data_IF_641424921708
#
_entry.id   IF_641424921708
#
_cell.length_a   1.000
_cell.length_b   1.000
_cell.length_c   1.000
_cell.angle_alpha   90.00
_cell.angle_beta   90.00
_cell.angle_gamma   90.00
#
_symmetry.space_group_name_H-M   'P 1'
#
loop_
_entity.id
_entity.type
_entity.pdbx_description
1 polymer ?
#
# COMPACT_ATOMS: atom_id res chain seq x y z
N UNK A 1 -19.54 1.41 24.17
CA UNK A 1 -19.21 2.75 24.48
C UNK A 1 -20.66 3.39 24.30
N UNK A 2 -20.43 4.44 25.23
CA UNK A 2 -21.60 5.21 24.52
C UNK A 2 -21.17 5.70 23.32
N UNK A 3 -22.29 6.42 22.59
CA UNK A 3 -21.61 7.25 20.86
C UNK A 3 -21.08 8.11 21.50
N UNK A 4 -21.60 9.15 22.88
CA UNK A 4 -21.00 10.50 22.63
C UNK A 4 -19.50 10.16 23.53
N UNK A 5 -19.45 9.30 23.54
CA UNK A 5 -17.67 9.20 24.47
C UNK A 5 -16.84 8.75 23.12
N UNK A 6 -17.88 7.96 21.94
CA UNK A 6 -16.84 7.96 20.70
C UNK A 6 -17.04 8.40 20.15
N UNK A 7 -17.76 9.63 20.06
CA UNK A 7 -17.94 10.48 18.97
C UNK A 7 -16.79 11.87 19.71
N UNK A 8 -16.59 11.82 20.75
CA UNK A 8 -15.72 12.72 21.74
C UNK A 8 -14.06 12.32 21.25
N UNK A 9 -13.77 11.09 21.71
CA UNK A 9 -12.80 10.52 20.91
C UNK A 9 -12.14 10.53 19.78
N UNK A 10 -13.20 11.06 18.70
CA UNK A 10 -12.95 10.67 17.34
C UNK A 10 -12.55 12.42 16.76
N UNK A 11 -13.26 13.37 17.41
CA UNK A 11 -13.28 14.86 17.04
C UNK A 11 -11.82 14.95 18.30
N UNK A 12 -10.97 14.99 19.26
CA UNK A 12 -10.27 15.03 19.57
C UNK A 12 -9.03 14.25 18.65
N UNK A 13 -8.98 12.52 18.22
CA UNK A 13 -8.37 11.79 17.48
C UNK A 13 -8.15 13.22 15.94
N UNK A 14 -9.26 13.31 15.33
CA UNK A 14 -9.37 14.06 14.48
C UNK A 14 -8.73 15.38 14.19
N UNK A 15 -8.88 16.33 15.54
CA UNK A 15 -8.01 17.49 15.94
C UNK A 15 -6.58 17.47 16.06
N UNK A 16 -6.31 16.76 16.73
CA UNK A 16 -4.68 15.87 16.72
C UNK A 16 -4.21 15.46 15.09
N UNK A 17 -4.87 15.08 14.94
CA UNK A 17 -4.58 14.48 12.99
C UNK A 17 -3.92 15.73 12.37
N UNK A 18 -4.74 16.66 12.18
CA UNK A 18 -4.50 17.88 11.57
C UNK A 18 -3.76 19.10 12.71
N UNK A 19 -2.82 18.68 13.68
CA UNK A 19 -2.12 19.20 14.39
C UNK A 19 -2.35 20.24 15.02
N UNK A 20 -4.01 20.54 15.66
CA UNK A 20 -4.49 21.63 16.13
C UNK A 20 -4.49 21.31 17.99
N UNK A 21 -4.03 22.13 18.56
CA UNK A 21 -4.35 22.54 20.40
C UNK A 21 -5.78 22.96 20.45
N UNK A 22 -6.52 22.84 21.12
CA UNK A 22 -7.71 22.89 21.83
C UNK A 22 -8.12 24.19 21.67
N UNK A 23 -7.39 25.13 21.56
CA UNK A 23 -7.29 26.58 21.99
C UNK A 23 -8.11 27.18 20.34
N UNK A 24 -6.80 26.67 19.48
CA UNK A 24 -6.89 27.37 18.02
C UNK A 24 -7.97 26.66 17.74
N UNK A 25 -8.68 25.24 18.03
CA UNK A 25 -9.32 24.67 17.25
C UNK A 25 -10.78 25.27 17.75
N UNK A 26 -11.19 25.22 18.94
CA UNK A 26 -12.47 26.44 19.50
C UNK A 26 -12.45 27.63 19.06
N UNK A 27 -11.24 28.56 19.21
CA UNK A 27 -11.27 29.74 18.12
C UNK A 27 -11.81 29.69 16.64
N UNK A 28 -11.48 28.51 16.03
CA UNK A 28 -11.96 28.23 14.43
C UNK A 28 -12.90 28.04 14.48
N UNK A 29 -13.46 27.12 15.46
CA UNK A 29 -15.20 26.46 15.85
C UNK A 29 -16.38 27.41 16.07
N UNK A 30 -15.38 28.92 16.54
CA UNK A 30 -16.39 29.68 16.98
C UNK A 30 -17.13 29.15 18.59
N UNK A 31 -16.35 28.17 19.64
CA UNK A 31 -16.65 27.81 20.40
C UNK A 31 -15.68 27.93 21.80
N UNK A 32 -16.40 27.73 23.24
CA UNK A 32 -15.53 27.92 23.89
C UNK A 32 -14.31 26.77 23.99
N UNK A 33 -13.14 26.68 24.41
CA UNK A 33 -12.30 25.78 24.76
C UNK A 33 -12.74 24.61 25.40
N UNK A 34 -13.54 24.92 27.06
CA UNK A 34 -14.29 24.21 27.51
C UNK A 34 -15.34 23.46 26.90
N UNK A 35 -15.85 24.09 26.15
CA UNK A 35 -16.97 23.62 25.30
C UNK A 35 -16.77 22.30 25.09
N UNK A 36 -15.43 22.48 23.86
CA UNK A 36 -14.61 21.38 22.94
C UNK A 36 -13.88 20.38 24.04
N UNK A 37 -13.66 20.59 24.88
CA UNK A 37 -12.60 20.08 25.48
C UNK A 37 -13.52 19.04 26.29
N UNK A 38 -14.98 19.41 26.73
CA UNK A 38 -16.06 18.50 27.46
C UNK A 38 -16.90 17.64 26.17
N UNK A 39 -17.20 18.33 24.65
CA UNK A 39 -17.02 17.25 24.22
C UNK A 39 -15.93 16.43 23.47
N UNK A 40 -15.06 16.34 23.59
CA UNK A 40 -14.22 15.48 23.55
C UNK A 40 -13.86 14.39 24.19
N UNK A 41 -14.27 14.88 25.38
CA UNK A 41 -14.18 13.73 26.97
C UNK A 41 -16.23 13.25 26.86
N UNK A 42 -16.54 13.34 25.68
CA UNK A 42 -18.05 12.58 25.53
C UNK A 42 -19.13 13.94 26.75
N UNK A 43 -18.73 14.58 27.38
CA UNK A 43 -19.55 15.58 28.41
C UNK A 43 -20.46 15.98 28.18
N UNK A 44 -20.10 16.53 26.58
CA UNK A 44 -21.18 18.05 26.07
C UNK A 44 -21.63 17.21 24.70
N UNK A 45 -22.39 17.26 24.22
CA UNK A 45 -22.99 16.33 23.14
C UNK A 45 -22.77 17.43 21.88
N UNK A 46 -22.58 16.74 20.79
CA UNK A 46 -22.45 17.42 19.29
C UNK A 46 -24.08 17.89 18.89
N UNK A 47 -24.15 18.87 18.30
CA UNK A 47 -25.16 19.67 17.31
C UNK A 47 -24.93 18.97 15.60
N UNK A 48 -25.48 19.06 15.15
CA UNK A 48 -25.36 18.70 13.88
C UNK A 48 -24.65 19.92 13.31
N UNK A 49 -24.33 21.18 13.34
CA UNK A 49 -24.03 22.31 12.85
C UNK A 49 -22.45 22.06 13.36
N UNK A 50 -22.21 21.95 14.80
CA UNK A 50 -21.11 22.04 15.07
C UNK A 50 -20.18 20.59 14.52
N UNK A 51 -20.91 19.71 14.73
CA UNK A 51 -20.65 18.13 13.54
C UNK A 51 -19.79 18.79 12.04
N UNK A 52 -20.53 19.20 11.47
CA UNK A 52 -20.38 19.65 9.75
C UNK A 52 -19.43 20.94 10.10
N UNK A 53 -19.04 21.58 10.89
CA UNK A 53 -18.38 22.59 11.06
C UNK A 53 -16.60 21.98 11.61
N UNK A 54 -16.32 21.26 12.42
CA UNK A 54 -15.86 20.17 12.68
C UNK A 54 -15.24 18.87 11.69
N UNK A 55 -16.00 18.44 10.93
CA UNK A 55 -15.75 17.86 9.44
C UNK A 55 -15.00 18.70 8.35
N UNK A 56 -15.42 20.03 8.71
CA UNK A 56 -14.53 20.88 7.24
C UNK A 56 -13.37 21.09 7.90
N UNK A 57 -13.47 21.92 9.49
CA UNK A 57 -12.23 21.88 10.02
C UNK A 57 -10.79 21.08 10.29
N UNK A 58 -11.45 19.98 10.30
CA UNK A 58 -10.53 18.50 10.09
C UNK A 58 -10.05 17.91 9.16
N UNK A 59 -11.34 18.21 8.00
CA UNK A 59 -11.02 17.65 6.75
C UNK A 59 -11.61 16.07 6.62
N UNK A 60 -12.82 15.74 7.39
CA UNK A 60 -13.33 14.89 8.24
C UNK A 60 -14.34 14.30 7.37
N UNK A 61 -15.39 13.45 6.81
CA UNK A 61 -16.67 13.29 6.96
C UNK A 61 -17.69 13.35 7.93
N UNK A 62 -18.50 13.71 7.98
CA UNK A 62 -19.51 13.70 9.09
C UNK A 62 -19.73 12.23 9.89
N UNK A 63 -19.55 11.06 8.93
CA UNK A 63 -20.21 9.91 9.29
C UNK A 63 -18.73 9.46 9.97
N UNK A 64 -17.44 10.02 10.05
CA UNK A 64 -16.10 9.59 10.97
C UNK A 64 -16.53 9.92 11.87
N UNK A 65 -17.36 10.64 12.70
CA UNK A 65 -17.87 11.25 14.28
C UNK A 65 -18.63 9.94 14.90
N UNK A 66 -19.29 9.56 13.81
CA UNK A 66 -20.24 8.59 14.79
C UNK A 66 -21.13 7.00 13.85
N UNK A 67 -19.50 6.73 12.93
CA UNK A 67 -19.81 5.31 12.63
C UNK A 67 -19.00 4.39 13.63
N UNK A 68 -19.96 3.70 13.81
CA UNK A 68 -20.08 2.53 15.22
C UNK A 68 -18.94 1.18 14.60
N UNK A 69 -18.72 1.36 13.17
CA UNK A 69 -17.60 -0.08 13.37
C UNK A 69 -16.62 0.63 13.37
N UNK A 70 -15.58 1.19 13.68
CA UNK A 70 -14.38 1.29 14.34
C UNK A 70 -14.56 1.50 16.35
N UNK A 71 -15.42 1.13 16.95
CA UNK A 71 -15.65 0.45 18.51
C UNK A 71 -15.42 -0.33 19.15
N UNK A 72 -15.38 -1.34 17.89
CA UNK A 72 -14.56 -2.67 18.04
C UNK A 72 -13.14 -2.18 17.66
N UNK A 73 -12.04 -1.70 18.54
CA UNK A 73 -10.68 -1.28 18.30
C UNK A 73 -9.96 -2.16 17.14
N UNK A 74 -10.64 -1.78 15.58
CA UNK A 74 -10.22 -1.99 14.75
C UNK A 74 -8.82 -1.72 14.66
N UNK A 75 -7.75 -2.94 15.36
CA UNK A 75 -6.61 -2.75 15.92
C UNK A 75 -5.88 -3.35 13.80
N UNK A 76 -5.45 -2.13 13.71
CA UNK A 76 -4.82 -2.01 11.85
C UNK A 76 -3.18 -2.55 12.57
N UNK A 77 -3.41 -3.88 12.73
CA UNK A 77 -2.01 -4.58 12.79
C UNK A 77 -0.90 -4.08 11.50
N UNK A 78 0.06 -3.30 11.38
CA UNK A 78 0.78 -2.99 10.89
C UNK A 78 2.44 -3.60 10.87
N UNK A 79 2.72 -3.62 9.51
CA UNK A 79 4.59 -3.71 9.59
C UNK A 79 4.90 -2.91 8.83
N UNK A 80 6.11 -1.98 9.24
CA UNK A 80 7.08 -1.03 8.54
C UNK A 80 8.36 -1.91 8.91
N UNK A 81 9.41 -2.02 8.15
CA UNK A 81 10.44 -2.57 8.31
C UNK A 81 11.26 -1.59 9.52
N UNK A 82 11.08 -0.22 9.40
CA UNK A 82 11.35 0.73 10.55
C UNK A 82 9.74 1.32 11.15
N UNK A 83 9.28 0.92 11.86
CA UNK A 83 7.96 1.85 12.85
C UNK A 83 8.45 3.29 13.02
N UNK A 84 9.77 3.35 12.81
CA UNK A 84 9.97 5.29 13.60
C UNK A 84 10.06 5.66 12.55
N UNK A 85 10.43 4.99 11.52
CA UNK A 85 10.54 6.24 9.79
C UNK A 85 9.22 6.64 9.43
N UNK A 86 7.99 6.37 10.04
CA UNK A 86 6.91 7.01 10.04
C UNK A 86 6.59 7.88 11.19
N UNK A 87 6.29 8.96 10.64
CA UNK A 87 5.62 10.09 12.07
C UNK A 87 4.21 9.73 12.09
N UNK A 88 3.77 9.23 13.60
CA UNK A 88 2.35 8.95 13.41
C UNK A 88 1.30 9.69 13.24
N UNK A 89 0.92 10.92 12.25
CA UNK A 89 0.14 11.88 11.75
C UNK A 89 0.47 11.24 10.83
N UNK A 90 1.40 11.05 9.85
CA UNK A 90 1.10 10.46 8.56
C UNK A 90 0.64 8.91 8.81
N UNK A 91 1.16 7.76 9.45
CA UNK A 91 0.88 6.58 9.95
C UNK A 91 -1.04 6.96 10.04
N UNK A 92 -1.26 7.40 10.63
CA UNK A 92 -2.74 7.71 10.86
C UNK A 92 -3.78 8.25 9.49
N UNK A 93 -3.09 9.61 8.92
CA UNK A 93 -3.76 9.92 7.59
C UNK A 93 -3.48 8.38 6.79
N UNK A 94 -2.50 7.92 6.35
CA UNK A 94 -2.54 6.58 5.42
C UNK A 94 -3.50 5.86 6.10
N UNK A 95 -3.80 5.42 7.56
CA UNK A 95 -4.38 4.29 7.86
C UNK A 95 -6.31 5.05 7.44
N UNK A 96 -6.41 5.51 8.02
CA UNK A 96 -7.80 6.86 7.62
C UNK A 96 -8.17 7.06 6.01
N UNK A 97 -6.89 6.94 4.98
CA UNK A 97 -6.94 6.66 3.26
C UNK A 97 -7.84 4.95 3.20
N UNK A 98 -6.86 4.33 4.21
CA UNK A 98 -7.37 2.40 3.89
C UNK A 98 -9.05 2.39 4.57
N UNK A 99 -9.08 3.51 5.42
CA UNK A 99 -10.95 3.17 5.83
C UNK A 99 -11.64 3.97 4.65
N UNK A 100 -11.35 4.95 4.51
CA UNK A 100 -12.25 5.59 3.47
C UNK A 100 -12.18 4.98 2.03
N UNK A 101 -11.23 3.95 1.45
CA UNK A 101 -11.20 3.38 0.79
C UNK A 101 -12.48 2.40 0.70
N UNK A 102 -12.70 1.94 1.74
CA UNK A 102 -13.53 0.54 2.11
C UNK A 102 -14.98 0.96 1.71
N UNK A 103 -15.20 2.38 2.82
CA UNK A 103 -16.02 3.31 3.22
C UNK A 103 -16.64 3.48 1.18
N UNK A 104 -15.59 4.01 0.72
CA UNK A 104 -15.77 4.37 -1.13
C UNK A 104 -16.87 2.57 -1.37
N UNK A 105 -15.62 1.60 -1.49
CA UNK A 105 -16.30 0.51 -2.55
C UNK A 105 -17.65 0.05 -1.35
N UNK A 106 -17.98 0.44 -0.20
CA UNK A 106 -19.49 -0.02 0.09
C UNK A 106 -20.35 1.10 -0.48
N UNK A 107 -19.92 2.16 -0.93
CA UNK A 107 -20.93 3.37 -1.35
C UNK A 107 -21.36 2.94 -2.94
N UNK A 108 -19.67 2.60 -3.51
CA UNK A 108 -20.09 1.95 -5.23
C UNK A 108 -20.83 0.22 -5.46
N UNK A 109 -21.17 -0.10 -3.95
CA UNK A 109 -22.04 -1.09 -3.73
C UNK A 109 -21.19 -2.36 -4.08
N UNK A 110 -20.02 -2.37 -3.52
CA UNK A 110 -18.83 -3.84 -2.95
C UNK A 110 -18.79 -3.95 -1.81
N UNK A 111 -19.16 -5.60 -2.14
CA UNK A 111 -18.83 -5.83 -0.22
C UNK A 111 -17.40 -5.88 -0.06
N UNK A 112 -17.09 -5.65 1.24
CA UNK A 112 -15.52 -5.05 1.34
C UNK A 112 -14.73 -6.36 1.59
N UNK A 113 -14.95 -7.43 0.87
CA UNK A 113 -13.73 -8.85 1.32
C UNK A 113 -12.52 -8.82 0.98
N UNK A 114 -11.73 -9.58 1.47
CA UNK A 114 -10.30 -9.40 1.16
C UNK A 114 -10.18 -11.03 0.33
N UNK A 115 -9.98 -11.12 -0.70
CA UNK A 115 -9.13 -12.62 -1.45
C UNK A 115 -8.09 -12.82 -1.11
N UNK A 116 -7.21 -12.58 0.06
CA UNK A 116 -6.15 -13.14 0.68
C UNK A 116 -6.44 -14.47 0.88
N UNK A 117 -5.30 -15.36 0.25
CA UNK A 117 -5.32 -17.25 0.55
C UNK A 117 -5.26 -17.09 1.95
N UNK A 118 -5.39 -18.36 2.85
CA UNK A 118 -5.08 -18.59 3.93
C UNK A 118 -3.79 -18.26 4.37
N UNK A 119 -3.55 -18.23 5.63
CA UNK A 119 -2.23 -17.64 6.05
C UNK A 119 -1.73 -18.80 6.27
N UNK A 120 -0.17 -18.70 5.30
CA UNK A 120 0.73 -19.49 5.46
C UNK A 120 1.72 -19.28 6.88
N UNK A 121 1.87 -19.26 7.95
CA UNK A 121 2.83 -18.43 9.17
C UNK A 121 4.27 -19.35 9.03
N UNK A 122 5.24 -18.65 8.52
CA UNK A 122 6.86 -19.09 7.97
C UNK A 122 7.24 -18.13 9.12
N UNK A 123 8.06 -18.78 10.42
CA UNK A 123 8.73 -17.33 11.37
C UNK A 123 10.26 -17.68 11.44
N UNK A 124 10.92 -18.54 10.30
CA UNK A 124 12.00 -19.18 9.85
C UNK A 124 12.03 -18.83 8.60
N UNK A 125 14.09 -18.96 8.01
CA UNK A 125 14.12 -18.69 6.66
C UNK A 125 15.52 -19.62 6.83
N UNK A 126 14.87 -21.35 7.06
CA UNK A 126 16.00 -22.14 6.00
C UNK A 126 15.87 -22.50 5.08
N UNK A 127 16.56 -23.41 4.33
CA UNK A 127 16.38 -23.86 2.99
C UNK A 127 15.07 -24.51 2.59
N UNK A 128 14.19 -25.22 3.45
CA UNK A 128 12.80 -25.83 3.50
C UNK A 128 11.51 -24.69 3.31
N UNK A 129 11.74 -23.44 4.47
CA UNK A 129 11.01 -22.52 4.78
C UNK A 129 11.15 -21.13 3.15
N UNK A 130 12.05 -21.35 2.69
CA UNK A 130 12.76 -20.39 1.45
C UNK A 130 11.61 -21.10 0.41
N UNK A 131 11.79 -22.90 -0.23
CA UNK A 131 11.25 -23.41 -1.17
C UNK A 131 9.99 -23.45 -1.40
N UNK A 132 9.24 -23.75 0.69
CA UNK A 132 7.91 -22.85 0.70
C UNK A 132 7.50 -21.79 0.26
N UNK A 133 7.98 -20.92 0.37
CA UNK A 133 7.84 -19.34 -0.03
C UNK A 133 8.06 -19.09 -1.17
N UNK A 134 8.85 -20.11 -2.21
CA UNK A 134 9.18 -20.39 -4.03
C UNK A 134 7.56 -20.92 -4.23
N UNK A 135 7.26 -21.98 -3.68
CA UNK A 135 6.34 -22.73 -4.17
C UNK A 135 4.94 -21.86 -3.88
N UNK A 136 4.66 -21.31 -2.53
CA UNK A 136 3.78 -20.31 -2.27
C UNK A 136 3.52 -19.22 -3.52
N UNK A 137 4.40 -18.63 -3.76
CA UNK A 137 4.72 -17.51 -4.60
C UNK A 137 3.75 -18.00 -6.06
N UNK A 138 4.31 -19.32 -6.28
CA UNK A 138 4.12 -19.73 -7.72
C UNK A 138 2.19 -20.28 -7.86
N UNK A 139 1.92 -21.32 -6.68
CA UNK A 139 0.73 -21.30 -6.44
C UNK A 139 -0.31 -20.37 -6.90
N UNK A 140 0.14 -19.28 -5.58
CA UNK A 140 -0.23 -17.70 -5.73
C UNK A 140 -0.83 -16.79 -7.25
N UNK A 141 0.75 -17.40 -8.11
CA UNK A 141 0.08 -16.70 -9.10
C UNK A 141 -0.49 -17.88 -9.98
N UNK A 142 -0.98 -18.80 -9.81
CA UNK A 142 -1.89 -19.38 -10.26
C UNK A 142 -3.46 -19.32 -9.93
N UNK A 143 -3.68 -19.45 -8.66
CA UNK A 143 -4.73 -18.16 -8.18
C UNK A 143 -4.97 -17.48 -8.77
N UNK A 144 -4.27 -17.07 -9.03
CA UNK A 144 -4.69 -15.52 -9.42
C UNK A 144 -4.41 -14.97 -11.22
N UNK A 145 -4.23 -16.50 -11.78
CA UNK A 145 -4.61 -16.56 -13.13
C UNK A 145 -3.44 -16.08 -14.05
N UNK A 146 -2.07 -15.49 -13.64
CA UNK A 146 -0.95 -14.94 -14.15
C UNK A 146 -0.50 -15.87 -14.78
N UNK A 147 -0.07 -17.62 -14.19
CA UNK A 147 0.30 -18.79 -14.53
C UNK A 147 2.22 -18.31 -13.93
N UNK A 148 2.84 -19.14 -14.67
CA UNK A 148 4.46 -19.72 -13.76
C UNK A 148 5.10 -19.08 -15.58
N UNK A 149 4.79 -18.46 -16.52
CA UNK A 149 5.20 -18.62 -17.52
C UNK A 149 5.29 -16.79 -18.40
N UNK A 150 4.57 -16.51 -17.93
CA UNK A 150 3.80 -14.99 -18.54
C UNK A 150 4.66 -14.15 -17.16
N UNK A 151 5.33 -12.69 -17.51
CA UNK A 151 5.73 -11.98 -17.16
C UNK A 151 4.75 -10.87 -16.77
N UNK A 152 4.80 -10.65 -14.80
CA UNK A 152 3.74 -9.71 -14.50
C UNK A 152 4.05 -8.24 -14.70
N UNK A 153 2.28 -8.18 -15.80
CA UNK A 153 2.46 -6.46 -16.36
C UNK A 153 2.21 -5.56 -15.48
N UNK A 154 1.16 -5.42 -14.13
CA UNK A 154 0.65 -5.08 -13.64
C UNK A 154 0.59 -5.50 -12.19
N UNK A 155 1.41 -5.14 -11.28
CA UNK A 155 1.21 -6.18 -10.18
C UNK A 155 0.35 -5.30 -9.10
N UNK A 156 -0.23 -3.81 -9.18
CA UNK A 156 -1.40 -3.14 -8.90
C UNK A 156 -2.44 -3.43 -9.04
N UNK A 157 -2.82 -3.67 -10.26
CA UNK A 157 -4.47 -4.20 -10.73
C UNK A 157 -4.59 -5.33 -10.58
N UNK A 158 -3.60 -6.31 -10.42
CA UNK A 158 -3.57 -8.22 -9.96
C UNK A 158 -3.83 -7.84 -8.45
N UNK A 159 -3.03 -6.99 -7.37
CA UNK A 159 -3.55 -7.36 -6.29
C UNK A 159 -4.69 -6.46 -5.97
N UNK A 160 -5.47 -5.64 -6.96
CA UNK A 160 -6.75 -4.90 -6.55
C UNK A 160 -7.51 -5.45 -7.18
N UNK A 161 -7.84 -6.67 -7.95
CA UNK A 161 -8.47 -7.57 -8.39
C UNK A 161 -9.26 -8.57 -7.18
N UNK A 162 -7.91 -8.62 -6.27
CA UNK A 162 -8.81 -9.14 -5.19
C UNK A 162 -8.49 -8.74 -3.93
N UNK A 163 -9.21 -7.32 -4.09
CA UNK A 163 -9.32 -6.55 -2.80
C UNK A 163 -9.07 -5.85 -1.91
N UNK A 164 -7.20 -5.93 -2.20
CA UNK A 164 -6.06 -5.64 -1.72
C UNK A 164 -5.48 -4.73 -2.04
N UNK A 165 -5.70 -3.47 -1.52
CA UNK A 165 -5.63 -1.82 -1.80
C UNK A 165 -4.08 -1.56 -1.88
N UNK A 166 -3.76 -0.94 -2.95
CA UNK A 166 -2.65 -0.17 -3.16
C UNK A 166 -2.57 1.08 -3.31
N UNK A 167 -1.90 1.40 -1.86
CA UNK A 167 -1.98 3.00 -2.23
C UNK A 167 -0.90 3.85 -2.05
N UNK A 168 -0.57 4.94 -2.77
CA UNK A 168 0.54 5.07 -2.89
C UNK A 168 0.79 6.65 -2.00
N UNK A 169 1.69 6.49 -1.59
CA UNK A 169 2.85 7.95 -0.73
C UNK A 169 3.66 8.43 -1.05
N UNK A 170 4.32 9.44 -0.46
CA UNK A 170 5.31 10.61 -0.76
C UNK A 170 6.07 10.76 0.49
N UNK A 171 7.42 10.06 1.20
CA UNK A 171 7.76 9.92 2.22
C UNK A 171 9.66 10.29 1.26
N UNK A 172 9.75 11.69 2.33
CA UNK A 172 11.60 12.13 1.87
C UNK A 172 12.37 10.82 2.45
N UNK A 173 13.39 10.92 1.70
CA UNK A 173 14.69 9.95 2.86
C UNK A 173 14.65 10.58 4.40
N UNK A 174 14.98 10.21 5.66
CA UNK A 174 15.02 10.36 6.53
C UNK A 174 16.51 9.58 7.40
N UNK A 175 17.11 10.80 7.67
CA UNK A 175 18.65 10.30 8.20
C UNK A 175 19.58 9.30 6.62
N UNK A 176 19.54 9.44 5.78
CA UNK A 176 19.57 8.69 4.22
C UNK A 176 19.24 7.24 4.51
N UNK A 177 17.88 6.89 5.26
CA UNK A 177 17.11 5.48 5.25
C UNK A 177 15.64 6.02 4.51
N UNK A 178 15.03 5.68 3.50
CA UNK A 178 13.89 5.73 2.53
C UNK A 178 13.24 4.37 3.13
N UNK A 179 12.17 4.92 3.45
CA UNK A 179 11.09 3.32 3.79
C UNK A 179 10.47 3.43 2.20
N UNK A 180 10.64 2.36 2.01
CA UNK A 180 9.65 1.90 0.62
C UNK A 180 8.31 1.60 0.57
N UNK A 181 7.82 1.35 1.89
CA UNK A 181 6.49 0.88 1.77
C UNK A 181 6.16 -0.10 3.24
N UNK A 182 4.82 -0.51 3.42
CA UNK A 182 4.48 -1.24 4.54
C UNK A 182 3.18 -1.86 4.10
N UNK A 183 2.71 -2.74 4.77
CA UNK A 183 1.26 -3.49 4.81
C UNK A 183 0.54 -3.32 5.98
N UNK A 184 -0.75 -3.12 5.81
CA UNK A 184 -1.41 -3.18 7.08
C UNK A 184 -3.17 -4.25 6.83
N UNK A 185 -3.13 -4.81 7.84
CA UNK A 185 -4.57 -5.87 8.12
C UNK A 185 -5.35 -5.57 8.93
N UNK A 186 -6.57 -5.43 8.30
CA UNK A 186 -7.81 -5.48 9.69
C UNK A 186 -8.89 -6.24 9.16
N UNK A 187 -9.96 -7.55 10.27
CA UNK A 187 -11.01 -8.16 9.63
C UNK A 187 -12.24 -7.14 8.75
N UNK A 188 -12.10 -6.08 10.18
CA UNK A 188 -13.19 -5.03 9.21
C UNK A 188 -13.22 -4.01 7.88
N UNK A 189 -11.47 -3.54 7.62
CA UNK A 189 -10.85 -3.05 6.73
C UNK A 189 -10.31 -3.33 5.48
N UNK A 190 -10.30 -5.20 5.73
CA UNK A 190 -9.25 -5.70 4.92
C UNK A 190 -7.68 -5.10 4.96
N UNK A 191 -7.33 -5.95 3.86
CA UNK A 191 -5.78 -5.62 3.15
C UNK A 191 -5.67 -4.25 3.04
N UNK A 192 -4.06 -3.52 3.02
CA UNK A 192 -3.54 -2.50 2.39
C UNK A 192 -2.68 -2.88 2.32
N UNK A 193 -1.47 -2.72 0.84
CA UNK A 193 -0.27 -2.40 0.96
C UNK A 193 -0.15 -1.05 0.51
N UNK A 194 0.83 -0.24 1.60
CA UNK A 194 1.69 1.27 1.21
C UNK A 194 2.73 1.91 0.54
N UNK A 195 2.79 1.89 -1.00
CA UNK A 195 3.86 1.90 -1.15
C UNK A 195 4.50 3.57 -1.56
N UNK A 196 6.10 3.53 -1.25
CA UNK A 196 6.45 4.61 -1.20
C UNK A 196 6.84 5.32 -2.43
N UNK A 197 6.34 6.13 -3.48
CA UNK A 197 5.99 6.50 -4.38
C UNK A 197 7.57 7.54 -4.51
N UNK A 198 8.24 7.97 -3.66
CA UNK A 198 9.27 9.15 -4.00
C UNK A 198 10.25 8.78 -5.10
N UNK A 199 10.25 9.72 -5.79
CA UNK A 199 11.40 9.73 -6.78
C UNK A 199 12.75 9.29 -6.80
N UNK A 200 13.46 8.75 -5.60
CA UNK A 200 14.17 8.59 -5.17
C UNK A 200 14.42 6.97 -5.50
N UNK A 201 13.62 6.44 -5.34
CA UNK A 201 13.14 4.98 -5.42
C UNK A 201 12.29 4.68 -6.84
N UNK A 202 13.48 3.90 -7.77
CA UNK A 202 12.93 3.34 -9.07
C UNK A 202 11.40 2.38 -8.90
N UNK A 203 10.73 2.58 -10.53
CA UNK A 203 9.77 2.37 -10.28
C UNK A 203 9.58 0.63 -10.45
N UNK A 204 10.87 -0.33 -10.81
CA UNK A 204 11.30 -1.38 -10.56
C UNK A 204 11.15 -1.91 -8.99
N UNK A 205 12.09 -1.15 -8.03
CA UNK A 205 11.90 -1.10 -6.84
C UNK A 205 10.71 -0.86 -5.94
N UNK A 206 9.90 0.18 -6.42
CA UNK A 206 8.42 0.55 -6.11
C UNK A 206 7.13 -1.28 -6.23
N UNK A 207 7.88 -1.44 -7.56
CA UNK A 207 7.54 -2.93 -8.11
C UNK A 207 7.49 -4.02 -7.28
N UNK A 208 8.65 -3.59 -6.80
CA UNK A 208 9.25 -5.26 -5.73
C UNK A 208 8.77 -5.25 -4.73
N UNK A 209 8.68 -3.83 -4.20
CA UNK A 209 8.10 -2.96 -2.89
C UNK A 209 6.41 -4.35 -2.58
N UNK A 210 5.44 -3.68 -3.91
CA UNK A 210 4.38 -4.17 -3.75
C UNK A 210 4.26 -5.45 -3.73
N UNK A 211 4.85 -6.54 -3.93
CA UNK A 211 4.86 -7.96 -3.93
C UNK A 211 5.91 -8.55 -2.81
N UNK A 212 6.52 -7.52 -1.99
CA UNK A 212 7.12 -7.83 -1.23
C UNK A 212 5.95 -7.72 0.12
N UNK A 213 5.79 -7.00 0.39
CA UNK A 213 4.29 -6.01 1.13
C UNK A 213 3.07 -7.08 1.28
N UNK A 214 2.93 -7.63 0.03
CA UNK A 214 1.63 -9.05 0.03
C UNK A 214 2.65 -10.00 0.33
N UNK A 215 3.56 -10.93 0.11
CA UNK A 215 4.10 -11.59 0.90
C UNK A 215 4.10 -11.54 2.54
N UNK A 216 4.33 -9.83 2.81
CA UNK A 216 3.98 -10.15 4.67
C UNK A 216 2.54 -10.22 4.50
N UNK A 217 1.84 -10.26 4.06
CA UNK A 217 0.37 -10.44 4.18
C UNK A 217 -0.18 -12.07 4.06
N UNK A 218 0.54 -12.33 3.33
CA UNK A 218 0.76 -13.69 3.16
C UNK A 218 1.12 -14.47 4.34
N UNK A 219 2.18 -14.49 5.10
CA UNK A 219 3.16 -15.40 5.92
C UNK A 219 2.84 -14.57 7.26
N UNK A 220 2.96 -13.08 7.61
CA UNK A 220 2.83 -12.68 9.00
C UNK A 220 1.10 -12.34 9.51
N UNK A 221 0.77 -11.76 8.45
CA UNK A 221 -1.02 -10.98 8.85
C UNK A 221 -1.38 -11.73 10.36
N UNK A 222 -1.47 -12.67 10.52
CA UNK A 222 -2.05 -13.57 11.73
C UNK A 222 -1.04 -12.59 13.11
N UNK A 223 0.28 -13.02 12.53
CA UNK A 223 1.54 -12.27 13.66
C UNK A 223 0.71 -10.81 14.23
N UNK A 224 0.44 -9.68 13.26
CA UNK A 224 0.15 -7.97 13.00
C UNK A 224 -0.36 -7.90 14.34
N UNK A 225 -1.14 -8.55 15.08
CA UNK A 225 -2.19 -8.87 16.26
C UNK A 225 -1.30 -8.70 17.35
N UNK A 226 -0.45 -9.33 17.43
CA UNK A 226 0.56 -9.74 18.53
C UNK A 226 1.83 -8.55 18.62
N UNK A 227 2.14 -7.92 18.34
CA UNK A 227 3.18 -7.08 17.76
C UNK A 227 3.10 -5.56 17.73
N UNK A 228 2.51 -5.27 18.81
CA UNK A 228 2.10 -3.77 19.00
C UNK A 228 3.41 -3.33 19.44
N UNK A 229 3.64 -1.85 19.16
CA UNK A 229 4.78 -1.06 19.09
C UNK A 229 6.35 -1.45 18.97
N UNK A 230 6.43 -2.74 18.73
CA UNK A 230 7.87 -3.01 19.25
C UNK A 230 8.78 -4.26 18.06
N UNK A 231 8.54 -4.46 17.49
CA UNK A 231 8.76 -5.32 16.19
C UNK A 231 9.96 -4.70 16.06
N UNK A 232 11.44 -5.13 16.22
CA UNK A 232 12.54 -3.89 16.03
C UNK A 232 13.23 -5.36 14.96
N UNK A 233 13.55 -5.50 13.62
CA UNK A 233 14.38 -6.18 13.21
C UNK A 233 16.09 -6.08 13.67
N UNK A 234 16.28 -6.52 15.17
CA UNK A 234 17.77 -6.69 15.55
C UNK A 234 18.83 -7.31 14.51
N UNK A 235 19.40 -6.75 13.96
CA UNK A 235 20.74 -7.09 13.39
C UNK A 235 21.70 -7.21 12.26
N UNK A 236 22.28 -6.98 11.61
CA UNK A 236 23.60 -6.62 10.38
C UNK A 236 22.70 -8.12 9.44
N UNK A 237 21.79 -7.93 8.81
CA UNK A 237 21.14 -8.40 7.67
C UNK A 237 19.63 -8.77 8.00
N UNK A 238 18.94 -8.83 6.59
CA UNK A 238 17.39 -9.29 6.82
C UNK A 238 17.17 -10.17 7.61
N UNK A 239 15.99 -10.19 8.56
CA UNK A 239 15.24 -10.89 9.27
C UNK A 239 14.62 -12.18 8.37
N UNK A 240 14.27 -12.98 8.96
CA UNK A 240 14.10 -14.49 8.44
C UNK A 240 12.35 -14.16 7.61
N UNK A 241 11.67 -13.11 8.04
CA UNK A 241 10.57 -12.68 7.59
C UNK A 241 10.68 -11.92 5.89
N UNK A 242 11.60 -10.91 6.15
CA UNK A 242 12.22 -10.35 4.79
C UNK A 242 12.86 -11.28 3.92
N UNK A 243 13.36 -11.88 4.46
CA UNK A 243 14.39 -13.78 3.45
C UNK A 243 13.00 -14.09 2.91
N UNK A 244 11.90 -14.37 3.68
CA UNK A 244 10.67 -14.71 2.90
C UNK A 244 10.24 -14.23 1.63
N UNK A 245 9.96 -12.67 2.14
CA UNK A 245 9.21 -11.98 1.74
C UNK A 245 9.83 -11.36 0.47
N UNK A 246 11.01 -11.42 0.18
CA UNK A 246 11.99 -10.79 -0.76
C UNK A 246 11.93 -12.40 -1.54
N UNK A 247 12.10 -13.31 -1.21
CA UNK A 247 11.70 -15.13 -1.88
C UNK A 247 10.66 -15.41 -2.89
N UNK A 248 9.12 -14.92 -1.71
CA UNK A 248 8.28 -14.53 -2.04
C UNK A 248 8.17 -13.75 -3.36
N UNK A 249 8.57 -12.58 -3.35
CA UNK A 249 8.41 -10.99 -4.40
C UNK A 249 9.33 -11.84 -5.50
N UNK A 250 10.42 -11.83 -5.41
CA UNK A 250 11.36 -12.40 -6.07
C UNK A 250 10.85 -13.31 -7.31
N UNK A 251 10.26 -14.53 -6.58
CA UNK A 251 9.85 -15.75 -7.58
C UNK A 251 8.74 -15.44 -8.18
N UNK A 252 7.68 -14.72 -7.45
CA UNK A 252 6.47 -14.05 -8.09
C UNK A 252 7.05 -13.16 -9.14
N UNK A 253 7.58 -12.41 -9.23
CA UNK A 253 7.55 -11.63 -10.20
C UNK A 253 8.47 -12.29 -11.77
N UNK A 254 9.52 -13.19 -11.05
CA UNK A 254 10.62 -13.89 -12.21
C UNK A 254 10.31 -15.11 -12.13
N UNK A 255 9.37 -16.11 -12.38
CA UNK A 255 9.63 -17.56 -12.09
C UNK A 255 10.15 -18.04 -13.08
N UNK A 256 11.16 -19.41 -12.67
CA UNK A 256 11.84 -19.93 -13.21
C UNK A 256 11.67 -20.86 -14.70
N UNK A 257 10.59 -20.49 -14.31
CA UNK A 257 9.76 -21.45 -15.90
C UNK A 257 9.68 -20.40 -17.19
N UNK A 258 9.51 -19.18 -16.44
CA UNK A 258 9.04 -17.59 -17.17
C UNK A 258 10.91 -17.48 -17.73
N UNK A 259 11.85 -17.48 -17.02
CA UNK A 259 13.19 -17.14 -17.33
C UNK A 259 13.88 -18.47 -18.47
N UNK A 260 13.78 -19.64 -17.72
CA UNK A 260 13.98 -20.53 -18.94
C UNK A 260 13.26 -20.08 -20.27
N UNK A 261 12.33 -19.77 -20.48
CA UNK A 261 11.88 -19.40 -21.90
C UNK A 261 12.20 -18.01 -22.64
N UNK A 262 12.63 -17.28 -21.11
CA UNK A 262 12.82 -15.66 -21.81
C UNK A 262 14.76 -15.60 -21.80
N UNK A 263 15.19 -16.43 -21.27
CA UNK A 263 16.95 -16.47 -21.20
C UNK A 263 17.63 -16.85 -22.52
N UNK A 264 17.07 -17.81 -23.62
CA UNK A 264 17.48 -17.92 -24.88
C UNK A 264 18.53 -18.81 -24.77
N UNK A 265 18.79 -19.26 -25.62
CA UNK A 265 20.17 -20.77 -25.49
C UNK A 265 21.67 -20.00 -25.67
N UNK A 266 21.81 -18.55 -25.52
CA UNK A 266 22.97 -18.36 -25.39
C UNK A 266 23.77 -18.94 -24.40
N UNK A 267 25.22 -19.33 -24.81
CA UNK A 267 25.82 -19.72 -23.17
C UNK A 267 26.45 -19.11 -22.43
N UNK A 268 26.28 -18.00 -22.92
CA UNK A 268 26.83 -16.37 -22.02
C UNK A 268 25.81 -15.55 -21.84
N UNK A 269 25.55 -15.51 -20.49
CA UNK A 269 24.31 -14.07 -20.53
C UNK A 269 25.32 -12.29 -20.18
N UNK A 270 25.03 -11.70 -21.03
CA UNK A 270 25.79 -10.22 -21.24
C UNK A 270 24.67 -9.17 -20.69
N UNK A 271 25.57 -8.10 -19.77
CA UNK A 271 24.89 -7.19 -19.18
C UNK A 271 23.47 -6.61 -19.60
N UNK A 272 23.61 -6.65 -21.72
CA UNK A 272 22.66 -6.38 -22.09
C UNK A 272 21.24 -6.92 -22.49
N UNK A 273 21.98 -8.47 -22.04
CA UNK A 273 20.44 -9.22 -21.86
C UNK A 273 20.10 -9.22 -20.50
N UNK A 274 20.57 -9.17 -19.60
CA UNK A 274 20.35 -8.20 -18.25
C UNK A 274 19.13 -7.47 -17.96
N UNK A 275 19.40 -6.17 -18.84
CA UNK A 275 18.80 -5.37 -19.03
C UNK A 275 17.87 -5.26 -19.89
N UNK A 276 17.47 -6.49 -20.89
CA UNK A 276 16.41 -6.85 -21.68
C UNK A 276 15.60 -7.43 -20.58
N UNK A 277 16.16 -8.84 -19.98
CA UNK A 277 15.32 -9.55 -19.19
C UNK A 277 14.80 -8.10 -17.78
N UNK A 278 15.55 -7.48 -17.47
CA UNK A 278 14.97 -6.84 -16.39
C UNK A 278 13.57 -6.03 -16.68
N UNK A 279 13.46 -5.04 -17.68
CA UNK A 279 12.45 -4.64 -18.39
C UNK A 279 11.24 -5.56 -18.81
N UNK A 280 11.35 -6.80 -18.98
CA UNK A 280 10.26 -7.73 -19.78
C UNK A 280 9.88 -8.06 -18.30
N UNK A 281 10.48 -8.26 -17.38
CA UNK A 281 9.94 -8.58 -15.88
C UNK A 281 9.80 -7.30 -14.90
N UNK A 282 10.15 -6.30 -15.10
CA UNK A 282 9.75 -5.24 -14.63
C UNK A 282 10.53 -5.24 -13.11
N UNK A 283 11.96 -5.50 -12.92
CA UNK A 283 12.55 -5.55 -12.00
C UNK A 283 14.18 -4.99 -11.88
N UNK A 284 14.89 -4.36 -10.59
CA UNK A 284 15.99 -3.93 -10.89
C UNK A 284 17.13 -4.74 -11.20
N UNK A 285 18.12 -4.36 -12.16
CA UNK A 285 18.89 -5.23 -12.60
C UNK A 285 20.12 -5.66 -11.48
N UNK A 286 19.63 -5.18 -10.13
CA UNK A 286 20.70 -6.26 -9.05
C UNK A 286 19.73 -7.38 -8.78
N UNK A 287 17.83 -7.42 -8.98
CA UNK A 287 16.54 -8.39 -8.38
C UNK A 287 16.78 -9.27 -9.71
N UNK A 288 17.06 -8.73 -11.35
CA UNK A 288 17.30 -10.00 -12.25
C UNK A 288 18.60 -10.66 -11.70
N UNK A 289 19.64 -9.93 -11.64
CA UNK A 289 21.42 -11.06 -11.41
C UNK A 289 20.76 -12.09 -9.90
N UNK A 290 20.03 -11.75 -8.68
CA UNK A 290 19.87 -12.59 -8.49
C UNK A 290 18.81 -13.61 -8.83
N UNK A 291 17.98 -13.43 -9.24
CA UNK A 291 17.37 -14.36 -9.96
C UNK A 291 17.91 -15.31 -11.01
N UNK A 292 18.45 -14.58 -11.76
CA UNK A 292 19.76 -15.82 -12.86
C UNK A 292 20.38 -16.75 -12.27
N UNK A 293 20.83 -15.93 -10.62
CA UNK A 293 21.62 -17.01 -10.40
C UNK A 293 20.73 -17.81 -9.50
N UNK A 294 20.02 -17.47 -8.93
CA UNK A 294 19.11 -18.75 -8.16
C UNK A 294 18.47 -19.87 -8.99
N UNK A 295 17.60 -19.26 -10.03
CA UNK A 295 17.77 -20.37 -11.77
C UNK A 295 18.72 -20.87 -11.99
N UNK A 296 19.97 -20.84 -11.65
CA UNK A 296 21.07 -21.72 -12.16
C UNK A 296 21.38 -21.49 -13.46
N UNK A 297 20.67 -20.28 -14.03
CA UNK A 297 21.29 -19.30 -15.35
C UNK A 297 22.51 -18.82 -15.33
N UNK A 298 23.18 -18.66 -14.44
CA UNK A 298 24.41 -18.00 -14.17
C UNK A 298 25.25 -18.69 -12.80
N UNK A 299 26.23 -19.17 -13.38
CA UNK A 299 27.20 -19.72 -12.38
C UNK A 299 27.83 -18.81 -11.27
N UNK A 300 28.46 -19.24 -10.37
CA UNK A 300 29.39 -17.81 -9.52
C UNK A 300 30.37 -17.33 -9.78
N UNK A 301 30.73 -17.44 -10.77
CA UNK A 301 32.14 -16.60 -11.77
C UNK A 301 31.10 -15.95 -12.42
N UNK A 302 30.74 -16.06 -13.15
CA UNK A 302 29.62 -15.16 -14.48
C UNK A 302 28.65 -14.02 -13.61
N UNK A 303 28.26 -14.62 -12.51
CA UNK A 303 27.36 -13.81 -11.33
C UNK A 303 27.97 -12.80 -10.99
N UNK A 304 29.48 -13.08 -10.33
CA UNK A 304 30.36 -12.16 -9.63
C UNK A 304 30.59 -11.03 -10.49
N UNK A 305 31.09 -11.59 -11.65
CA UNK A 305 31.44 -10.78 -12.80
C UNK A 305 30.54 -9.67 -13.28
N UNK A 306 29.60 -10.10 -13.32
CA UNK A 306 28.11 -9.44 -13.62
C UNK A 306 28.15 -7.98 -12.87
N UNK A 307 28.35 -8.67 -11.03
CA UNK A 307 28.19 -7.89 -10.23
C UNK A 307 29.01 -6.57 -10.32
N UNK A 308 30.38 -7.21 -10.73
CA UNK A 308 31.05 -6.13 -10.22
C UNK A 308 31.46 -5.33 -11.37
N UNK A 309 30.71 -5.49 -12.65
CA UNK A 309 30.08 -4.49 -13.87
C UNK A 309 29.20 -3.52 -13.33
N UNK A 310 28.18 -4.16 -12.64
CA UNK A 310 26.88 -3.29 -12.54
C UNK A 310 27.51 -2.13 -11.45
N UNK A 311 28.29 -2.62 -10.06
CA UNK A 311 29.02 -1.45 -8.55
C UNK A 311 29.84 -0.70 -9.80
N UNK A 312 30.59 -1.21 -10.87
CA UNK A 312 31.71 -0.27 -11.74
C UNK A 312 30.95 1.02 -12.25
N UNK A 313 29.61 0.79 -13.01
CA UNK A 313 28.91 1.30 -13.53
C UNK A 313 27.77 2.13 -12.56
N UNK A 314 27.82 1.86 -11.33
CA UNK A 314 26.90 2.96 -10.81
C UNK A 314 25.76 1.74 -10.96
N UNK A 315 25.57 0.99 -11.05
CA UNK A 315 23.82 0.48 -11.74
C UNK A 315 23.06 -0.27 -10.32
N UNK A 316 23.62 -0.16 -8.94
CA UNK A 316 23.39 -0.63 -8.06
C UNK A 316 22.62 0.45 -7.15
N UNK A 317 23.11 1.65 -7.41
CA UNK A 317 22.23 2.95 -7.00
C UNK A 317 21.52 3.46 -7.95
N UNK A 318 21.51 3.26 -9.18
CA UNK A 318 20.77 4.12 -10.47
C UNK A 318 20.86 2.97 -11.55
N UNK A 319 19.47 2.72 -11.58
CA UNK A 319 19.05 1.75 -12.62
C UNK A 319 19.47 2.15 -13.73
N UNK A 320 20.28 1.04 -14.33
CA UNK A 320 20.18 1.37 -16.56
C UNK A 320 18.94 1.19 -16.83
N UNK A 321 18.82 2.24 -18.05
CA UNK A 321 17.76 1.93 -18.87
C UNK A 321 16.36 1.72 -17.91
N UNK A 322 15.89 2.57 -17.07
CA UNK A 322 14.72 2.46 -16.04
C UNK A 322 13.27 2.70 -16.40
N UNK A 323 12.88 1.67 -16.32
CA UNK A 323 11.22 1.93 -16.33
C UNK A 323 10.36 3.88 -16.08
N UNK A 324 9.70 4.01 -17.10
CA UNK A 324 8.78 5.40 -17.00
C UNK A 324 7.71 5.62 -16.49
N UNK A 325 7.09 4.73 -16.37
CA UNK A 325 5.68 4.53 -16.38
C UNK A 325 5.19 4.19 -14.86
N UNK A 326 4.58 4.73 -13.97
CA UNK A 326 4.47 4.69 -13.20
C UNK A 326 3.71 3.32 -12.66
N UNK A 327 3.70 2.99 -11.60
CA UNK A 327 3.08 2.37 -10.73
C UNK A 327 1.37 3.02 -11.38
N UNK A 328 0.48 2.27 -11.39
CA UNK A 328 -1.10 2.07 -11.56
C UNK A 328 -1.96 2.94 -10.35
N UNK A 329 -1.18 2.68 -9.38
CA UNK A 329 -1.77 3.28 -8.19
C UNK A 329 -2.86 4.04 -8.10
N UNK A 330 -4.41 3.61 -7.96
CA UNK A 330 -4.85 4.51 -7.57
C UNK A 330 -6.39 4.34 -8.43
N UNK A 331 -5.97 4.16 -9.77
CA UNK A 331 -6.87 3.37 -10.55
C UNK A 331 -8.17 3.10 -10.52
N UNK A 332 -8.26 2.00 -9.59
CA UNK A 332 -9.53 1.39 -9.07
C UNK A 332 -10.32 2.24 -8.50
N UNK A 333 -9.60 3.11 -7.40
CA UNK A 333 -10.09 3.68 -6.47
C UNK A 333 -11.02 5.21 -7.14
N UNK A 334 -9.98 5.62 -8.39
CA UNK A 334 -11.10 6.87 -9.31
C UNK A 334 -12.25 6.17 -9.78
N UNK A 335 -11.97 5.00 -10.37
CA UNK A 335 -13.34 4.15 -10.87
C UNK A 335 -14.38 4.03 -10.23
N UNK A 336 -14.33 3.51 -8.88
CA UNK A 336 -15.19 3.68 -7.70
C UNK A 336 -15.49 5.09 -7.38
N UNK A 337 -14.69 5.99 -7.33
CA UNK A 337 -14.92 7.20 -7.00
C UNK A 337 -16.04 7.71 -7.91
N UNK A 338 -15.79 7.54 -8.97
CA UNK A 338 -16.72 8.34 -9.81
C UNK A 338 -18.29 6.53 -10.23
N UNK A 339 -18.14 5.96 -10.03
CA UNK A 339 -19.60 5.08 -9.72
C UNK A 339 -20.31 5.44 -8.19
N UNK A 340 -19.28 5.39 -7.45
CA UNK A 340 -20.12 6.32 -6.14
C UNK A 340 -20.76 8.06 -6.53
N UNK A 341 -20.04 8.93 -6.84
CA UNK A 341 -20.40 10.12 -7.61
C UNK A 341 -21.97 9.49 -8.36
N UNK A 342 -21.66 9.13 -9.41
CA UNK A 342 -23.16 9.15 -10.13
C UNK A 342 -24.45 8.23 -9.49
N UNK A 343 -23.85 7.73 -8.68
CA UNK A 343 -24.85 6.90 -7.52
C UNK A 343 -25.55 8.01 -6.49
N UNK A 344 -25.15 9.18 -6.59
CA UNK A 344 -25.30 10.23 -5.45
C UNK A 344 -24.60 9.87 -3.99
N UNK A 345 -23.54 9.21 -3.49
CA UNK A 345 -23.69 7.86 -2.56
C UNK A 345 -22.15 8.90 -2.22
N UNK A 346 -22.03 9.44 -3.12
CA UNK A 346 -20.52 10.42 -2.32
C UNK A 346 -20.36 12.08 -2.48
N UNK A 347 -19.78 12.59 -1.78
CA UNK A 347 -19.66 14.20 -1.64
C UNK A 347 -18.37 14.40 -2.29
N UNK A 348 -18.51 16.14 -2.66
CA UNK A 348 -16.73 16.06 -2.97
C UNK A 348 -15.76 16.06 -1.94
N UNK A 349 -16.21 16.61 -0.57
CA UNK A 349 -15.26 16.58 0.44
C UNK A 349 -14.67 15.13 0.51
N UNK A 350 -15.75 13.84 0.41
CA UNK A 350 -15.29 12.85 0.83
C UNK A 350 -14.76 12.36 -0.49
N UNK A 351 -14.73 12.89 -1.82
CA UNK A 351 -13.62 12.04 -2.97
C UNK A 351 -12.26 12.86 -2.74
N UNK A 352 -12.43 14.13 -2.32
CA UNK A 352 -11.16 14.66 -1.90
C UNK A 352 -10.33 14.03 -0.97
N UNK A 353 -10.94 13.55 0.09
CA UNK A 353 -10.34 12.45 1.01
C UNK A 353 -9.75 11.11 0.47
N UNK A 354 -10.46 10.74 -0.06
CA UNK A 354 -10.24 8.75 -0.78
C UNK A 354 -9.25 9.61 -1.90
N UNK A 355 -8.97 10.66 -2.39
CA UNK A 355 -8.63 10.72 -3.52
C UNK A 355 -7.50 11.10 -3.36
N UNK A 356 -7.01 11.71 -2.20
CA UNK A 356 -5.85 12.41 -1.62
C UNK A 356 -6.04 13.79 -2.50
N UNK A 357 -6.67 14.67 -3.04
CA UNK A 357 -6.60 15.54 -4.22
C UNK A 357 -7.71 16.43 -3.37
N UNK A 358 -6.95 18.29 -3.68
CA UNK A 358 -7.59 19.38 -3.27
C UNK A 358 -9.17 19.45 -3.52
N UNK A 359 -9.99 20.26 -2.77
CA UNK A 359 -11.07 20.82 -3.55
C UNK A 359 -11.34 21.38 -5.33
N UNK A 360 -10.51 21.44 -5.48
CA UNK A 360 -10.62 22.43 -6.74
C UNK A 360 -10.13 21.10 -7.94
N UNK A 361 -9.14 20.38 -7.69
CA UNK A 361 -9.08 19.11 -8.50
C UNK A 361 -9.74 18.09 -8.85
N UNK A 362 -10.45 18.11 -7.36
CA UNK A 362 -11.66 17.24 -7.60
C UNK A 362 -13.11 18.16 -8.33
N UNK A 363 -13.28 18.67 -8.11
CA UNK A 363 -14.44 19.51 -9.06
C UNK A 363 -13.95 19.64 -10.45
N UNK A 364 -12.35 19.98 -10.51
CA UNK A 364 -12.10 20.04 -12.34
C UNK A 364 -13.00 18.35 -12.62
N UNK A 365 -12.00 17.19 -12.06
CA UNK A 365 -12.38 15.93 -12.25
C UNK A 365 -13.56 15.48 -12.37
N UNK A 366 -14.92 15.97 -11.37
CA UNK A 366 -15.90 15.40 -11.63
C UNK A 366 -16.73 15.98 -12.95
N UNK A 367 -16.12 17.28 -12.86
CA UNK A 367 -17.10 18.45 -14.41
C UNK A 367 -16.51 17.61 -15.46
N UNK A 368 -15.37 17.15 -15.60
CA UNK A 368 -14.85 16.19 -16.92
C UNK A 368 -15.47 14.71 -16.93
N UNK A 369 -15.71 13.78 -15.47
CA UNK A 369 -17.21 12.94 -15.60
C UNK A 369 -18.13 13.36 -16.25
N UNK A 370 -18.86 14.70 -15.59
CA UNK A 370 -20.46 14.80 -15.69
C UNK A 370 -20.39 15.17 -17.40
N UNK A 371 -19.07 15.34 -18.50
CA UNK A 371 -19.16 15.61 -19.87
C UNK A 371 -18.85 14.47 -20.20
N UNK A 372 -18.86 13.08 -19.79
CA UNK A 372 -18.44 12.16 -20.30
C UNK A 372 -19.83 11.16 -20.44
N UNK A 373 -20.20 11.46 -22.13
CA UNK A 373 -21.75 10.55 -21.99
C UNK A 373 -21.63 9.02 -21.82
N UNK A 374 -22.95 8.80 -20.80
CA UNK A 374 -23.32 7.15 -20.43
C UNK A 374 -22.80 6.67 -21.62
N UNK A 375 -22.04 5.11 -21.11
CA UNK A 375 -22.34 4.14 -22.61
C UNK A 375 -23.18 3.81 -22.59
N UNK A 376 -24.21 3.97 -21.73
CA UNK A 376 -25.80 3.45 -22.12
C UNK A 376 -26.74 4.47 -22.61
N UNK A 377 -25.83 5.60 -23.33
CA UNK A 377 -26.48 6.28 -23.91
C UNK A 377 -26.33 6.33 -25.74
N UNK A 378 -26.13 5.34 -25.67
CA UNK A 378 -25.75 4.94 -27.11
C UNK A 378 -26.25 3.48 -27.65
N UNK A 379 -27.11 3.16 -27.03
CA UNK A 379 -28.25 2.20 -27.11
C UNK A 379 -29.74 2.46 -27.86
#
# INVERSE_FOLDING_TARGET
>A
MDIKTLMGARARAAREAVGLVQTAAADRLGIARQTLAGMEQGKVPFDGVQLVAMANLYGRPVTYFYDLRESEGASIAFRADDPQALAPALKQRLLDRLAAIADLETAAGLDCGCGLPPTEPLSKAGPRELDIARAVALEERGRLGVGDRAPLSDPVALLESIDVRVIPFELEPQDGNLLSGFSAFSESLGAGIFVNTHHALSIEHQTFCVLHEYAHLIFHRSVYRELGEGYRTRGKGASPEEKLANTFAGTFLVPDAALRQHVGRSERITPTDVIRLKRLFRVSFTGMLTRLTQAGHLDKAAGNLLWSICKARGWDKQEPDPIQEPLACGRRTEALARVAWERDEASLTFLGEVLGRDRKAIRDLVSDWEKDTPVDALH
#
